data_IF_555101238822
#
_entry.id   IF_555101238822
#
_cell.length_a   1.000
_cell.length_b   1.000
_cell.length_c   1.000
_cell.angle_alpha   90.00
_cell.angle_beta   90.00
_cell.angle_gamma   90.00
#
_symmetry.space_group_name_H-M   'P 1'
#
loop_
_entity.id
_entity.type
_entity.pdbx_description
1 polymer ?
#
# COMPACT_ATOMS: atom_id res chain seq x y z
N UNK A 1 5.77 -14.00 -11.97
CA UNK A 1 7.21 -14.16 -11.28
C UNK A 1 7.65 -14.56 -12.95
N UNK A 2 8.88 -14.03 -13.10
CA UNK A 2 9.88 -14.39 -14.61
C UNK A 2 11.09 -13.55 -13.89
N UNK A 3 12.22 -14.83 -13.47
CA UNK A 3 13.35 -14.70 -13.94
C UNK A 3 14.20 -14.11 -14.76
N UNK A 4 13.70 -14.64 -16.12
CA UNK A 4 14.40 -14.09 -17.20
C UNK A 4 14.23 -12.54 -17.28
N UNK A 5 13.16 -11.94 -17.39
CA UNK A 5 12.66 -10.37 -17.50
C UNK A 5 13.39 -9.93 -15.91
N UNK A 6 13.65 -10.58 -15.01
CA UNK A 6 14.61 -9.92 -14.22
C UNK A 6 15.89 -9.32 -14.23
N UNK A 7 16.44 -10.97 -15.13
CA UNK A 7 18.00 -10.99 -15.40
C UNK A 7 18.17 -9.57 -16.60
N UNK A 8 17.29 -9.81 -17.25
CA UNK A 8 17.33 -8.35 -18.24
C UNK A 8 17.24 -7.27 -17.60
N UNK A 9 16.57 -7.02 -16.58
CA UNK A 9 16.37 -5.57 -16.58
C UNK A 9 17.42 -5.55 -15.85
N UNK A 10 18.31 -6.07 -15.08
CA UNK A 10 19.51 -6.32 -14.22
C UNK A 10 20.76 -6.01 -15.04
N UNK A 11 20.84 -6.74 -16.59
CA UNK A 11 21.62 -6.71 -17.67
C UNK A 11 21.73 -5.17 -18.13
N UNK A 12 20.57 -4.51 -18.47
CA UNK A 12 19.94 -2.92 -18.78
C UNK A 12 20.61 -2.05 -17.62
N UNK A 13 21.11 -2.53 -16.00
CA UNK A 13 21.30 -1.90 -14.92
C UNK A 13 22.72 -1.84 -15.06
N UNK A 14 23.68 -2.99 -15.97
CA UNK A 14 24.95 -2.98 -15.98
C UNK A 14 25.34 -4.49 -15.11
N UNK A 15 24.51 -5.11 -14.73
CA UNK A 15 24.66 -6.21 -13.49
C UNK A 15 24.45 -7.68 -14.58
N UNK A 16 25.83 -7.97 -15.69
CA UNK A 16 26.02 -8.70 -16.46
C UNK A 16 26.61 -10.17 -15.89
N UNK A 17 27.58 -9.73 -14.83
CA UNK A 17 28.67 -10.86 -14.88
C UNK A 17 28.30 -11.48 -13.25
N UNK A 18 28.29 -12.87 -13.70
CA UNK A 18 27.71 -13.89 -12.23
C UNK A 18 28.50 -14.25 -11.02
N UNK A 19 28.82 -13.85 -10.61
CA UNK A 19 29.84 -14.53 -9.31
C UNK A 19 29.51 -15.87 -8.84
N UNK A 20 30.42 -16.98 -8.32
CA UNK A 20 30.22 -18.08 -8.09
C UNK A 20 29.43 -18.26 -7.22
N UNK A 21 28.87 -17.90 -6.71
CA UNK A 21 27.67 -17.94 -5.63
C UNK A 21 26.23 -17.71 -6.42
N UNK A 22 26.01 -17.20 -7.80
CA UNK A 22 25.13 -17.20 -8.54
C UNK A 22 24.47 -15.49 -8.63
N UNK A 23 24.87 -14.84 -7.87
CA UNK A 23 24.76 -13.07 -7.55
C UNK A 23 25.70 -12.63 -8.84
N UNK A 24 24.78 -11.70 -9.27
CA UNK A 24 25.51 -10.39 -10.49
C UNK A 24 26.24 -9.47 -10.26
N UNK A 25 26.79 -9.21 -10.71
CA UNK A 25 27.39 -7.58 -10.35
C UNK A 25 28.42 -6.72 -11.92
N UNK A 26 28.37 -5.76 -11.58
CA UNK A 26 28.74 -5.00 -12.85
C UNK A 26 30.24 -5.47 -13.03
N UNK A 27 31.43 -5.03 -14.34
CA UNK A 27 32.46 -4.70 -14.41
C UNK A 27 33.37 -4.39 -13.65
N UNK A 28 33.26 -3.35 -12.75
CA UNK A 28 33.84 -3.00 -11.81
C UNK A 28 33.80 -3.53 -10.25
N UNK A 29 33.31 -4.83 -10.43
CA UNK A 29 32.91 -5.31 -9.20
C UNK A 29 32.02 -5.11 -8.55
N UNK A 30 31.09 -4.46 -8.45
CA UNK A 30 29.79 -3.97 -7.78
C UNK A 30 29.15 -4.75 -7.73
N UNK A 31 28.33 -5.23 -6.42
CA UNK A 31 27.54 -6.66 -6.79
C UNK A 31 25.77 -6.31 -6.83
N UNK A 32 25.24 -7.02 -7.02
CA UNK A 32 23.68 -6.78 -7.15
C UNK A 32 23.55 -7.08 -5.93
N UNK A 33 22.99 -6.41 -4.97
CA UNK A 33 22.67 -6.31 -3.77
C UNK A 33 21.20 -5.29 -3.24
N UNK A 34 20.24 -5.77 -2.30
CA UNK A 34 19.69 -4.58 -2.44
C UNK A 34 19.13 -5.12 -0.59
N UNK A 35 19.23 -3.90 0.47
CA UNK A 35 18.68 -3.87 1.60
C UNK A 35 17.34 -3.98 2.01
N UNK A 36 16.29 -4.87 2.55
CA UNK A 36 15.24 -4.61 2.80
C UNK A 36 15.03 -4.44 4.37
N UNK A 37 14.54 -3.60 4.93
CA UNK A 37 13.94 -3.10 6.29
C UNK A 37 12.85 -2.94 6.43
N UNK A 38 12.27 -4.33 7.66
CA UNK A 38 10.99 -4.42 8.10
C UNK A 38 10.75 -4.04 9.48
N UNK A 39 9.61 -4.25 10.00
CA UNK A 39 9.60 -4.31 11.59
C UNK A 39 9.75 -5.71 11.94
N UNK A 40 10.51 -6.32 12.73
CA UNK A 40 10.12 -7.79 13.23
C UNK A 40 8.90 -8.22 14.11
N UNK A 41 8.07 -7.70 14.48
CA UNK A 41 7.10 -7.92 15.19
C UNK A 41 5.86 -9.32 14.40
N UNK A 42 6.37 -9.19 13.24
CA UNK A 42 5.26 -10.49 12.24
C UNK A 42 6.46 -11.63 11.88
N UNK A 43 6.32 -12.30 12.44
CA UNK A 43 7.05 -13.65 12.02
C UNK A 43 6.47 -14.33 10.51
N UNK A 44 5.04 -13.67 10.05
CA UNK A 44 4.32 -14.06 8.79
C UNK A 44 5.04 -13.18 7.65
N UNK A 45 5.48 -12.19 7.73
CA UNK A 45 6.26 -11.31 7.30
C UNK A 45 7.74 -11.70 7.07
N UNK A 46 8.26 -11.63 8.00
CA UNK A 46 9.61 -12.34 8.07
C UNK A 46 9.69 -13.56 6.92
N UNK A 47 8.85 -14.24 7.59
CA UNK A 47 9.08 -15.72 6.63
C UNK A 47 8.64 -15.31 4.65
N UNK A 48 7.72 -14.48 4.46
CA UNK A 48 7.35 -14.14 3.26
C UNK A 48 8.52 -13.08 2.88
N UNK A 49 9.22 -12.81 3.26
CA UNK A 49 10.70 -11.66 3.40
C UNK A 49 11.73 -12.89 2.48
N UNK A 50 12.18 -14.00 3.51
CA UNK A 50 12.80 -14.90 3.65
C UNK A 50 12.55 -15.46 1.92
N UNK A 51 11.35 -16.12 1.80
CA UNK A 51 10.94 -16.46 0.54
C UNK A 51 11.45 -16.00 -0.68
N UNK A 52 10.95 -14.33 -0.01
CA UNK A 52 11.62 -13.68 -1.54
C UNK A 52 12.80 -13.12 -1.51
N UNK A 53 13.56 -13.23 -0.83
CA UNK A 53 15.18 -13.56 -0.89
C UNK A 53 15.73 -14.88 -1.31
N UNK A 54 15.23 -16.13 -1.26
CA UNK A 54 15.45 -16.99 -1.68
C UNK A 54 15.41 -17.27 -3.60
N UNK A 55 13.44 -16.59 -3.63
CA UNK A 55 13.30 -16.43 -4.91
C UNK A 55 14.43 -15.43 -5.78
N UNK A 56 14.92 -14.14 -5.24
CA UNK A 56 15.34 -13.12 -5.91
C UNK A 56 16.98 -13.70 -6.44
N UNK A 57 17.08 -14.17 -5.23
CA UNK A 57 18.43 -15.03 -5.54
C UNK A 57 18.41 -16.16 -6.62
N UNK A 58 17.41 -16.03 -7.09
CA UNK A 58 17.52 -17.29 -8.52
C UNK A 58 17.92 -16.25 -9.88
N UNK A 59 17.49 -15.30 -9.58
CA UNK A 59 17.38 -14.17 -10.62
C UNK A 59 18.94 -13.49 -10.90
N UNK A 60 19.51 -13.63 -9.53
CA UNK A 60 21.07 -13.33 -9.66
C UNK A 60 21.03 -11.65 -8.57
N UNK A 61 20.15 -10.97 -8.01
CA UNK A 61 19.98 -10.53 -7.09
C UNK A 61 19.76 -11.29 -5.64
N UNK A 62 20.98 -10.66 -4.87
CA UNK A 62 21.04 -10.63 -3.19
C UNK A 62 20.76 -9.94 -2.27
N UNK A 63 19.37 -10.28 -1.89
CA UNK A 63 18.41 -9.68 -1.07
C UNK A 63 18.96 -9.66 0.85
N UNK A 64 19.20 -9.01 0.98
CA UNK A 64 19.86 -8.54 2.77
C UNK A 64 18.32 -8.38 3.68
N UNK A 65 18.02 -9.26 4.71
CA UNK A 65 17.19 -8.89 5.29
C UNK A 65 17.83 -8.39 6.63
N UNK A 66 16.99 -6.82 6.94
CA UNK A 66 17.15 -5.61 7.43
C UNK A 66 15.78 -5.47 9.06
N UNK A 67 16.03 -7.12 9.37
CA UNK A 67 14.66 -6.92 10.98
C UNK A 67 14.95 -6.01 11.99
N UNK A 68 14.30 -5.16 12.39
CA UNK A 68 14.04 -3.89 13.31
C UNK A 68 13.07 -3.78 13.97
N UNK A 69 13.46 -3.96 15.66
CA UNK A 69 11.85 -3.41 16.56
C UNK A 69 11.56 -2.17 15.60
N UNK A 70 9.85 -2.37 15.52
CA UNK A 70 9.04 -1.47 14.54
C UNK A 70 9.29 -0.08 14.91
N UNK A 71 9.48 0.56 16.26
CA UNK A 71 9.75 2.35 16.35
C UNK A 71 11.16 2.48 15.35
N UNK A 72 12.33 1.39 15.79
CA UNK A 72 13.38 1.74 15.33
C UNK A 72 13.30 1.75 13.13
N UNK A 73 12.74 0.82 12.98
CA UNK A 73 12.36 0.40 11.70
C UNK A 73 11.36 1.65 10.99
N UNK A 74 10.92 2.52 11.64
CA UNK A 74 9.75 3.37 11.43
C UNK A 74 10.83 4.54 11.04
N UNK A 75 11.37 4.81 12.03
CA UNK A 75 12.19 5.69 12.62
C UNK A 75 13.21 5.93 11.47
N UNK A 76 14.15 4.68 10.93
CA UNK A 76 14.92 4.39 9.75
C UNK A 76 14.36 4.50 8.37
N UNK A 77 13.25 4.41 8.06
CA UNK A 77 12.38 4.50 7.26
C UNK A 77 11.99 6.15 6.74
N UNK A 78 11.41 6.40 8.05
CA UNK A 78 11.41 7.98 7.82
C UNK A 78 11.96 9.30 7.66
N UNK A 79 13.06 8.80 8.12
CA UNK A 79 14.34 9.42 8.07
C UNK A 79 15.02 9.28 6.66
N UNK A 80 14.57 8.44 6.03
CA UNK A 80 15.22 7.81 4.64
C UNK A 80 15.93 7.40 4.34
N UNK A 81 16.44 6.79 5.35
CA UNK A 81 17.86 5.92 5.48
C UNK A 81 17.86 4.24 5.00
N UNK A 82 16.88 3.88 4.76
CA UNK A 82 16.39 2.46 4.06
C UNK A 82 16.72 2.61 2.59
N UNK A 83 17.04 1.41 2.25
CA UNK A 83 17.75 1.32 0.81
C UNK A 83 16.06 0.68 0.24
N UNK A 84 15.37 -0.05 0.92
CA UNK A 84 14.37 -0.93 0.18
C UNK A 84 13.24 -0.36 1.80
N UNK A 85 12.31 -0.76 2.18
CA UNK A 85 11.39 -0.83 3.43
C UNK A 85 10.33 -1.51 3.33
N UNK A 86 9.48 -2.18 3.19
CA UNK A 86 8.55 -3.17 3.58
C UNK A 86 7.58 -2.46 4.95
N UNK A 87 6.13 -1.78 3.87
CA UNK A 87 5.39 -0.62 4.20
C UNK A 87 4.34 -1.33 4.11
N UNK A 88 3.19 -1.33 5.21
CA UNK A 88 1.67 -1.56 4.82
C UNK A 88 1.08 0.42 4.51
N UNK A 89 0.27 0.32 3.70
CA UNK A 89 -0.44 1.78 3.12
C UNK A 89 -2.13 1.85 3.28
N UNK A 90 -2.48 2.38 3.91
CA UNK A 90 -3.87 2.70 4.27
C UNK A 90 -4.30 3.83 2.79
N UNK A 91 -5.07 3.80 2.10
CA UNK A 91 -5.81 4.56 0.88
C UNK A 91 -7.49 4.69 1.26
N UNK A 92 -7.89 5.95 1.61
CA UNK A 92 -9.07 6.37 1.79
C UNK A 92 -9.62 6.88 0.52
N UNK A 93 -10.60 5.33 -0.58
CA UNK A 93 -11.34 6.38 -1.65
C UNK A 93 -12.05 6.99 -1.30
N UNK A 94 -12.94 8.35 -2.10
CA UNK A 94 -12.01 8.12 -3.32
C UNK A 94 -10.90 9.22 -3.77
N UNK A 95 -10.23 9.76 -2.62
CA UNK A 95 -9.11 10.21 -3.06
C UNK A 95 -7.77 9.37 -2.92
N UNK A 96 -7.16 9.67 -3.73
CA UNK A 96 -5.55 8.95 -3.50
C UNK A 96 -4.84 9.99 -3.10
N UNK A 97 -3.97 9.86 -2.50
CA UNK A 97 -3.10 10.14 -1.21
C UNK A 97 -1.71 10.38 -1.97
N UNK A 98 -1.84 10.29 -3.50
CA UNK A 98 -0.63 10.10 -4.54
C UNK A 98 0.27 11.27 -4.28
N UNK A 99 0.09 12.64 -4.25
CA UNK A 99 0.75 13.95 -3.52
C UNK A 99 1.86 13.93 -2.93
N UNK A 100 1.01 13.69 -1.74
CA UNK A 100 2.25 13.28 -0.64
C UNK A 100 3.35 12.07 -0.79
N UNK A 101 2.83 10.91 -1.08
CA UNK A 101 3.91 9.76 -1.49
C UNK A 101 4.86 10.67 -2.17
N UNK A 102 4.66 11.57 -3.71
CA UNK A 102 5.56 11.36 -4.72
C UNK A 102 6.27 12.66 -5.11
N UNK A 103 5.37 14.43 -5.01
CA UNK A 103 5.34 15.13 -4.95
C UNK A 103 7.10 16.00 -4.34
N UNK A 104 7.66 16.02 -5.71
CA UNK A 104 9.31 16.61 -4.89
C UNK A 104 9.02 17.83 -3.77
N UNK A 105 8.09 18.32 -3.67
CA UNK A 105 8.21 19.44 -1.86
C UNK A 105 8.16 18.54 -0.94
N UNK A 106 7.70 17.42 -0.56
CA UNK A 106 7.87 16.48 0.33
C UNK A 106 9.17 15.79 0.30
N UNK A 107 10.39 15.68 -0.85
CA UNK A 107 11.12 15.12 -1.01
C UNK A 107 12.29 16.04 -0.45
N UNK A 108 12.64 17.39 -0.59
CA UNK A 108 13.61 18.01 -0.91
C UNK A 108 12.85 19.86 -0.83
N UNK A 109 13.50 20.63 0.35
CA UNK A 109 13.36 22.16 0.55
C UNK A 109 13.98 22.81 -0.77
N UNK A 110 13.42 23.91 -0.87
CA UNK A 110 14.04 24.84 -1.74
C UNK A 110 15.44 24.84 -1.78
N UNK A 111 16.13 24.69 -0.92
CA UNK A 111 18.03 24.66 -0.94
C UNK A 111 18.26 23.34 -1.10
N UNK A 112 17.40 22.17 -1.33
CA UNK A 112 17.88 20.92 -1.81
C UNK A 112 17.88 19.98 -0.69
N UNK A 113 17.99 20.68 0.76
CA UNK A 113 18.04 19.95 1.74
C UNK A 113 16.88 18.81 1.48
N UNK A 114 17.27 17.36 2.01
CA UNK A 114 16.44 16.56 2.10
C UNK A 114 15.50 16.61 3.26
N UNK A 115 14.16 16.66 3.11
CA UNK A 115 13.13 16.64 3.86
C UNK A 115 12.53 14.93 4.47
N UNK A 116 12.96 15.24 6.07
CA UNK A 116 12.78 13.68 6.87
C UNK A 116 11.45 13.89 7.40
N UNK A 117 10.26 12.66 7.81
CA UNK A 117 9.13 12.68 8.19
C UNK A 117 8.12 12.83 7.37
N UNK A 118 8.28 12.47 6.06
CA UNK A 118 7.07 12.81 4.90
C UNK A 118 6.70 11.55 4.26
N UNK A 119 5.33 11.67 3.57
CA UNK A 119 5.30 10.33 3.50
C UNK A 119 6.29 9.84 1.99
N UNK A 120 6.55 10.62 1.63
CA UNK A 120 7.41 10.52 0.17
C UNK A 120 8.56 9.89 0.59
N UNK A 121 9.21 8.89 1.18
CA UNK A 121 9.75 7.82 1.99
C UNK A 121 10.66 7.60 0.66
N UNK A 122 10.69 7.59 -0.21
CA UNK A 122 12.24 7.31 -1.25
C UNK A 122 12.27 8.33 -1.64
N UNK A 123 12.43 9.56 -1.12
CA UNK A 123 12.58 10.82 -1.43
C UNK A 123 12.87 10.96 -2.89
N UNK A 124 11.74 10.59 -3.69
CA UNK A 124 11.21 10.29 -4.97
C UNK A 124 11.50 12.64 -5.46
N UNK A 125 11.66 12.91 -6.06
CA UNK A 125 11.52 13.99 -7.17
C UNK A 125 11.92 14.11 -8.82
N UNK A 126 10.75 14.19 -9.50
CA UNK A 126 10.45 14.29 -10.53
C UNK A 126 9.48 15.36 -11.44
N UNK A 127 9.69 16.61 -11.67
CA UNK A 127 8.99 17.31 -12.73
C UNK A 127 8.26 17.41 -13.06
N UNK A 128 7.99 15.84 -13.75
CA UNK A 128 6.85 15.53 -14.91
C UNK A 128 5.61 14.69 -13.58
N UNK A 129 6.72 14.25 -12.76
CA UNK A 129 5.26 13.47 -11.88
C UNK A 129 4.71 14.74 -11.08
N UNK A 130 5.88 15.94 -10.50
CA UNK A 130 4.86 17.05 -9.95
C UNK A 130 3.80 17.26 -10.61
N UNK A 131 3.92 17.71 -11.87
CA UNK A 131 2.87 17.85 -12.80
C UNK A 131 1.50 16.95 -12.86
N UNK A 132 1.83 15.87 -12.75
CA UNK A 132 1.01 14.90 -12.85
C UNK A 132 -0.07 14.70 -11.58
N UNK A 133 0.58 15.34 -10.25
CA UNK A 133 0.41 15.25 -9.38
C UNK A 133 -0.44 16.75 -9.34
N UNK A 134 -0.22 17.82 -9.92
CA UNK A 134 -1.26 18.72 -9.72
C UNK A 134 -2.25 18.87 -10.45
N UNK A 135 -2.13 17.80 -11.75
CA UNK A 135 -2.89 17.89 -12.03
C UNK A 135 -4.73 16.81 -11.38
N UNK A 136 -4.04 15.77 -10.49
CA UNK A 136 -4.77 15.32 -9.83
C UNK A 136 -5.29 15.57 -9.02
N UNK A 137 -4.43 16.84 -8.21
CA UNK A 137 -5.32 17.48 -7.05
C UNK A 137 -5.94 18.33 -6.97
N UNK A 138 -5.87 19.48 -8.63
CA UNK A 138 -6.58 20.22 -9.10
C UNK A 138 -7.74 19.87 -10.14
N UNK A 139 -8.35 18.60 -10.51
CA UNK A 139 -8.77 18.07 -10.80
C UNK A 139 -10.42 18.35 -10.45
N UNK A 140 -11.42 19.34 -10.89
CA UNK A 140 -12.68 19.58 -11.04
C UNK A 140 -13.38 18.95 -11.02
N UNK A 141 -13.69 17.80 -11.71
CA UNK A 141 -14.81 16.48 -11.79
C UNK A 141 -14.05 15.27 -11.29
N UNK A 142 -14.91 14.01 -11.13
CA UNK A 142 -14.49 12.68 -10.95
C UNK A 142 -14.08 12.38 -11.74
N UNK A 143 -13.64 12.30 -13.24
CA UNK A 143 -13.73 12.18 -15.06
C UNK A 143 -12.23 12.47 -15.07
N UNK A 144 -11.91 13.78 -14.38
CA UNK A 144 -10.37 14.49 -14.47
C UNK A 144 -9.60 13.46 -13.23
N UNK A 145 -10.26 13.64 -11.95
CA UNK A 145 -9.65 12.73 -11.48
C UNK A 145 -8.86 11.66 -11.36
N UNK A 146 -10.23 11.09 -11.61
CA UNK A 146 -9.86 9.51 -12.32
C UNK A 146 -8.76 9.11 -13.08
N UNK A 147 -8.52 10.09 -14.62
CA UNK A 147 -7.77 10.31 -15.94
C UNK A 147 -6.78 10.78 -14.90
N UNK A 148 -6.26 11.97 -14.33
CA UNK A 148 -5.26 12.07 -13.57
C UNK A 148 -4.52 11.08 -12.87
N UNK A 149 -5.19 10.50 -12.17
CA UNK A 149 -4.51 9.96 -10.59
C UNK A 149 -3.94 8.03 -12.16
N UNK A 150 -5.16 7.86 -13.15
CA UNK A 150 -4.58 6.81 -13.57
C UNK A 150 -3.25 6.86 -14.75
N UNK A 151 -2.76 8.47 -14.93
CA UNK A 151 -1.04 8.71 -15.22
C UNK A 151 -0.04 8.93 -14.20
N UNK A 152 -0.73 9.08 -12.97
CA UNK A 152 0.17 9.20 -11.94
C UNK A 152 0.35 7.69 -11.50
N UNK A 153 -0.39 7.04 -11.60
CA UNK A 153 -0.42 4.97 -11.24
C UNK A 153 0.49 4.65 -12.42
N UNK A 154 0.40 5.08 -13.02
CA UNK A 154 0.99 4.78 -14.60
C UNK A 154 2.51 5.23 -14.40
N UNK A 155 3.06 6.05 -14.12
CA UNK A 155 4.29 6.27 -13.63
C UNK A 155 5.21 5.97 -12.37
N UNK A 156 3.73 5.62 -11.47
CA UNK A 156 4.92 5.32 -10.26
C UNK A 156 5.26 3.42 -10.54
N UNK A 157 3.99 2.68 -11.42
CA UNK A 157 4.39 1.30 -11.80
C UNK A 157 5.81 1.32 -12.72
N UNK A 158 5.84 2.22 -14.10
CA UNK A 158 7.10 2.50 -15.22
C UNK A 158 8.32 2.77 -14.30
N UNK A 159 8.03 3.67 -12.61
CA UNK A 159 9.63 3.57 -12.30
C UNK A 159 10.05 2.79 -11.63
N UNK A 160 9.03 2.19 -11.05
CA UNK A 160 8.62 0.94 -9.68
C UNK A 160 8.98 1.66 -8.77
N UNK A 161 8.73 2.71 -8.23
CA UNK A 161 8.68 3.35 -6.99
C UNK A 161 8.20 2.67 -5.82
N UNK A 162 6.98 2.28 -6.11
CA UNK A 162 6.43 0.90 -5.22
C UNK A 162 6.22 -0.32 -5.76
N UNK A 163 6.38 -1.20 -5.50
CA UNK A 163 5.83 -2.79 -5.71
C UNK A 163 4.63 -3.42 -4.69
N UNK A 164 3.41 -3.37 -5.27
CA UNK A 164 2.56 -3.79 -4.51
C UNK A 164 2.29 -5.10 -4.80
N UNK A 165 2.65 -5.52 -3.29
CA UNK A 165 2.81 -6.79 -3.01
C UNK A 165 1.23 -7.49 -2.54
N UNK A 166 0.49 -7.63 -1.86
CA UNK A 166 -0.90 -7.88 -1.08
C UNK A 166 -1.51 -6.91 -0.53
N UNK A 167 -3.04 -6.79 -0.84
CA UNK A 167 -4.33 -6.27 -0.10
C UNK A 167 -4.79 -7.57 1.20
N UNK A 168 -5.45 -6.84 1.70
CA UNK A 168 -6.08 -7.49 2.84
C UNK A 168 -7.62 -7.34 2.27
N UNK A 169 -7.97 -8.65 1.81
CA UNK A 169 -9.27 -8.36 1.57
C UNK A 169 -10.33 -8.61 2.64
N UNK A 170 -10.46 -8.53 3.94
CA UNK A 170 -11.07 -8.06 5.21
C UNK A 170 -10.35 -7.30 6.39
N UNK A 171 -10.77 -6.67 6.96
CA UNK A 171 -10.48 -6.39 8.52
C UNK A 171 -11.24 -7.24 9.54
N UNK A 172 -10.21 -7.33 10.42
CA UNK A 172 -11.11 -8.04 11.70
C UNK A 172 -10.75 -7.64 12.84
N UNK A 173 -12.01 -6.88 13.16
CA UNK A 173 -11.87 -6.30 14.76
C UNK A 173 -12.36 -6.86 15.54
N UNK A 174 -11.49 -7.02 17.29
CA UNK A 174 -12.34 -7.31 18.03
C UNK A 174 -12.92 -6.10 19.40
N UNK A 175 -13.95 -6.09 19.41
CA UNK A 175 -14.55 -4.94 20.81
C UNK A 175 -14.93 -5.71 21.64
N UNK A 176 -15.39 -4.72 22.75
CA UNK A 176 -15.90 -5.04 23.52
C UNK A 176 -17.45 -5.10 23.37
N UNK A 177 -18.74 -6.09 23.56
CA UNK A 177 -19.71 -6.20 23.76
C UNK A 177 -20.78 -4.60 24.10
N UNK A 178 -20.15 -4.05 24.68
CA UNK A 178 -20.72 -2.51 25.29
C UNK A 178 -20.21 -1.47 24.19
N UNK A 179 -19.31 -1.68 22.91
CA UNK A 179 -19.62 -0.62 22.03
C UNK A 179 -20.53 -0.98 21.01
N UNK A 180 -20.91 0.56 20.59
CA UNK A 180 -22.38 0.19 19.50
C UNK A 180 -22.30 1.12 18.76
N UNK A 181 -23.02 0.66 17.56
CA UNK A 181 -22.54 1.46 16.47
C UNK A 181 -24.05 1.61 15.52
N UNK A 182 -24.64 2.80 14.57
CA UNK A 182 -25.58 2.86 14.23
C UNK A 182 -25.71 1.56 13.29
N UNK A 183 -26.84 0.65 13.31
CA UNK A 183 -27.44 -0.38 12.51
C UNK A 183 -27.58 0.01 10.80
N UNK A 184 -26.96 1.09 10.29
CA UNK A 184 -27.80 1.08 9.34
C UNK A 184 -26.71 0.77 7.84
N UNK A 185 -27.17 0.21 7.04
CA UNK A 185 -25.60 -0.06 5.68
C UNK A 185 -25.04 1.22 5.38
N UNK A 186 -25.68 2.52 5.50
CA UNK A 186 -24.64 3.46 4.93
C UNK A 186 -23.94 3.91 6.04
N UNK A 187 -23.83 3.75 7.54
CA UNK A 187 -22.97 3.93 8.39
C UNK A 187 -22.44 3.09 9.27
N UNK A 188 -22.62 1.69 8.72
CA UNK A 188 -21.54 0.52 8.90
C UNK A 188 -20.07 0.62 8.29
N UNK A 189 -20.35 1.78 6.85
CA UNK A 189 -19.32 1.59 6.56
C UNK A 189 -18.09 3.06 6.17
N UNK A 190 -18.76 3.69 7.02
CA UNK A 190 -18.65 5.09 7.78
C UNK A 190 -17.28 4.40 8.98
N UNK A 191 -17.40 3.27 8.73
CA UNK A 191 -16.84 2.32 10.32
C UNK A 191 -15.36 2.29 10.02
N UNK A 192 -15.14 2.11 11.31
CA UNK A 192 -13.25 2.05 11.97
C UNK A 192 -12.34 1.22 10.70
N UNK A 193 -13.10 0.69 10.16
CA UNK A 193 -12.87 -0.13 9.61
C UNK A 193 -11.41 0.46 8.56
N UNK A 194 -11.18 1.67 8.16
CA UNK A 194 -10.66 2.09 7.39
C UNK A 194 -9.30 2.39 8.54
N UNK A 195 -9.41 3.16 9.07
CA UNK A 195 -8.95 4.29 9.98
C UNK A 195 -9.17 3.91 11.64
N UNK A 196 -8.92 4.71 12.40
CA UNK A 196 -9.05 4.80 13.74
C UNK A 196 -10.97 4.98 14.45
N UNK A 197 -11.31 3.88 15.34
CA UNK A 197 -12.60 4.28 15.40
C UNK A 197 -12.83 5.89 15.94
N UNK A 198 -12.43 6.20 16.61
CA UNK A 198 -12.61 7.80 17.15
C UNK A 198 -12.80 8.36 16.01
N UNK A 199 -12.10 8.70 15.19
CA UNK A 199 -12.54 9.72 14.09
C UNK A 199 -13.90 9.69 13.47
N UNK A 200 -14.00 8.30 13.42
CA UNK A 200 -15.42 8.84 12.72
C UNK A 200 -17.13 9.20 13.91
N UNK A 201 -16.69 8.96 14.99
CA UNK A 201 -17.61 9.65 15.72
C UNK A 201 -18.89 9.09 15.99
N UNK A 202 -18.98 7.55 15.28
CA UNK A 202 -20.73 7.22 14.98
C UNK A 202 -20.10 5.57 15.88
N UNK A 203 -19.97 5.80 16.84
CA UNK A 203 -19.91 4.97 18.04
C UNK A 203 -20.16 5.31 19.43
N UNK A 204 -20.83 4.32 20.15
CA UNK A 204 -21.40 5.38 21.63
C UNK A 204 -21.02 4.03 22.40
N UNK A 205 -20.88 4.00 23.58
CA UNK A 205 -20.55 2.96 24.50
C UNK A 205 -22.19 3.04 25.47
N UNK A 206 -22.71 1.63 25.39
CA UNK A 206 -23.55 1.20 26.38
C UNK A 206 -22.97 1.22 27.69
N UNK A 207 -23.17 1.99 28.42
CA UNK A 207 -22.96 1.85 29.92
C UNK A 207 -23.71 0.89 30.67
N UNK A 208 -24.88 -0.02 30.60
CA UNK A 208 -25.17 -0.84 31.20
C UNK A 208 -25.12 -2.12 30.64
N UNK A 209 -24.81 -2.46 29.39
CA UNK A 209 -23.95 -3.74 29.24
C UNK A 209 -22.45 -4.05 29.45
N UNK A 210 -21.73 -2.68 29.38
CA UNK A 210 -20.62 -2.62 30.10
C UNK A 210 -20.69 -3.21 31.92
N UNK A 211 -21.46 -2.20 32.51
CA UNK A 211 -21.66 -2.62 33.58
C UNK A 211 -22.16 -4.02 33.83
N UNK A 212 -22.69 -4.95 33.55
CA UNK A 212 -22.83 -5.78 33.23
C UNK A 212 -22.06 -7.18 33.10
N UNK A 213 -20.99 -6.41 31.83
CA UNK A 213 -19.62 -7.66 31.39
C UNK A 213 -18.85 -7.11 32.26
N UNK A 214 -18.43 -6.48 33.23
CA UNK A 214 -17.07 -5.68 34.19
C UNK A 214 -17.56 -6.95 35.46
N UNK A 215 -19.08 -6.85 35.84
CA UNK A 215 -19.53 -7.82 37.51
C UNK A 215 -19.10 -9.03 36.46
N UNK A 216 -19.63 -9.44 35.66
CA UNK A 216 -19.38 -10.70 35.16
C UNK A 216 -17.89 -11.85 34.81
N UNK A 217 -16.98 -10.34 34.55
CA UNK A 217 -15.47 -9.93 34.59
C UNK A 217 -15.36 -10.89 35.88
N UNK A 218 -15.40 -10.35 36.53
CA UNK A 218 -15.02 -10.01 38.38
C UNK A 218 -15.85 -11.31 39.17
N UNK A 219 -16.43 -12.03 38.61
CA UNK A 219 -17.20 -13.26 39.06
C UNK A 219 -16.59 -14.56 37.91
N UNK A 220 -15.90 -14.05 37.18
CA UNK A 220 -15.20 -15.15 36.45
C UNK A 220 -16.30 -16.04 35.09
N UNK A 221 -17.47 -15.09 35.22
CA UNK A 221 -18.44 -15.63 34.19
C UNK A 221 -17.75 -15.12 32.77
N UNK A 222 -18.07 -16.11 31.80
CA UNK A 222 -17.85 -15.84 30.23
C UNK A 222 -19.35 -15.39 29.34
N UNK A 223 -19.42 -15.12 28.49
CA UNK A 223 -20.22 -14.66 27.68
C UNK A 223 -20.07 -15.50 26.14
N UNK A 224 -21.30 -15.79 25.42
CA UNK A 224 -21.17 -16.56 24.50
C UNK A 224 -20.38 -15.83 23.43
N UNK A 225 -19.10 -16.37 22.30
CA UNK A 225 -18.67 -15.90 21.65
C UNK A 225 -19.36 -15.30 20.47
N UNK A 226 -19.35 -14.03 19.74
CA UNK A 226 -20.06 -13.28 19.03
C UNK A 226 -18.90 -13.16 17.70
N UNK A 227 -19.18 -13.90 16.61
CA UNK A 227 -18.24 -13.17 15.69
C UNK A 227 -19.26 -13.29 14.27
N UNK A 228 -19.37 -11.88 13.76
CA UNK A 228 -20.52 -10.98 12.51
C UNK A 228 -19.77 -11.07 11.67
N UNK A 229 -19.64 -11.41 10.16
CA UNK A 229 -19.43 -11.21 9.38
C UNK A 229 -20.36 -10.31 8.38
N UNK A 230 -19.64 -8.97 8.08
CA UNK A 230 -19.66 -7.70 7.30
C UNK A 230 -19.82 -7.99 5.89
N UNK A 231 -20.55 -8.67 4.81
CA UNK A 231 -19.56 -9.08 3.84
C UNK A 231 -20.49 -8.55 2.39
N UNK A 232 -22.12 -7.45 2.95
CA UNK A 232 -22.52 -7.23 2.13
C UNK A 232 -22.41 -5.72 0.75
N UNK A 233 -21.39 -5.88 0.91
CA UNK A 233 -21.05 -4.78 0.35
C UNK A 233 -19.47 -5.24 -0.57
N UNK A 234 -19.01 -6.69 -0.36
CA UNK A 234 -18.21 -7.65 -1.20
C UNK A 234 -17.94 -7.35 -2.57
N UNK A 235 -19.39 -7.25 -3.21
CA UNK A 235 -19.65 -7.28 -4.46
C UNK A 235 -20.32 -5.53 -4.69
N UNK A 236 -19.68 -5.32 -5.73
CA UNK A 236 -19.80 -4.12 -6.62
C UNK A 236 -21.64 -4.15 -7.17
N UNK A 237 -21.46 -4.85 -7.66
CA UNK A 237 -22.95 -5.20 -8.55
C UNK A 237 -24.15 -5.42 -7.36
N UNK A 238 -24.07 -5.64 -6.00
CA UNK A 238 -24.86 -4.96 -5.07
C UNK A 238 -25.50 -3.79 -5.19
N UNK A 239 -24.33 -2.64 -5.42
CA UNK A 239 -24.55 -1.13 -4.97
C UNK A 239 -25.78 -1.02 -6.19
N UNK A 240 -25.12 -1.04 -7.31
CA UNK A 240 -26.23 -0.86 -8.66
C UNK A 240 -27.72 -1.15 -8.07
N UNK A 241 -28.15 -2.46 -7.61
CA UNK A 241 -29.31 -2.37 -6.77
C UNK A 241 -29.97 -1.82 -5.77
N UNK A 242 -29.41 -0.71 -5.16
CA UNK A 242 -29.65 0.40 -3.81
C UNK A 242 -29.74 1.94 -5.09
N UNK A 243 -28.90 2.19 -5.87
CA UNK A 243 -29.61 3.07 -6.75
C UNK A 243 -30.44 3.42 -7.30
N UNK A 244 -30.59 1.91 -8.08
CA UNK A 244 -31.65 1.86 -9.25
C UNK A 244 -33.33 2.15 -8.29
N UNK A 245 -33.35 2.19 -6.47
CA UNK A 245 -34.67 2.06 -6.08
C UNK A 245 -34.79 4.27 -6.31
N UNK A 246 -33.91 4.92 -6.51
CA UNK A 246 -34.00 6.57 -6.29
C UNK A 246 -33.52 6.92 -7.60
N UNK A 247 -33.40 5.95 -8.92
CA UNK A 247 -32.84 7.18 -9.89
C UNK A 247 -31.36 7.65 -10.18
N UNK A 248 -30.24 7.32 -9.55
CA UNK A 248 -29.48 7.75 -9.73
C UNK A 248 -28.26 6.88 -10.75
N UNK A 249 -27.66 7.82 -11.56
CA UNK A 249 -26.83 7.27 -13.10
C UNK A 249 -25.87 6.43 -12.95
N UNK A 250 -25.68 5.52 -13.92
CA UNK A 250 -24.58 4.41 -14.01
C UNK A 250 -23.44 4.67 -13.50
N UNK A 251 -22.66 4.20 -12.76
CA UNK A 251 -21.22 4.10 -12.25
C UNK A 251 -20.48 3.67 -13.89
N UNK A 252 -19.23 3.93 -14.22
CA UNK A 252 -18.62 3.46 -15.42
C UNK A 252 -17.96 2.27 -15.09
N UNK A 253 -18.37 1.11 -15.56
CA UNK A 253 -17.46 -0.17 -15.58
C UNK A 253 -16.19 -0.05 -15.62
N UNK A 254 -15.39 -0.48 -14.80
CA UNK A 254 -14.17 -0.68 -14.13
C UNK A 254 -13.56 -1.46 -15.38
N UNK A 255 -12.50 -0.72 -16.75
CA UNK A 255 -12.12 -1.36 -17.83
C UNK A 255 -11.76 -2.46 -17.23
N UNK A 256 -11.52 -3.55 -17.87
CA UNK A 256 -10.66 -4.77 -17.59
C UNK A 256 -9.41 -4.01 -18.41
N UNK A 257 -8.40 -4.66 -17.34
CA UNK A 257 -7.05 -4.60 -18.14
C UNK A 257 -7.17 -5.96 -18.67
N UNK A 258 -6.85 -5.40 -20.43
CA UNK A 258 -6.51 -6.49 -21.18
C UNK A 258 -5.20 -7.10 -20.34
N UNK A 259 -5.20 -8.75 -20.54
CA UNK A 259 -3.24 -9.06 -20.25
C UNK A 259 -2.58 -9.00 -21.08
N UNK A 260 -1.58 -7.92 -21.42
CA UNK A 260 -0.92 -7.47 -22.11
C UNK A 260 0.07 -8.22 -22.53
N UNK A 261 0.09 -9.25 -23.22
CA UNK A 261 0.51 -10.53 -23.76
C UNK A 261 2.06 -9.60 -24.55
N UNK A 262 2.16 -8.60 -25.14
CA UNK A 262 2.53 -8.08 -26.57
C UNK A 262 4.17 -7.44 -25.30
N UNK A 263 5.86 -7.79 -25.63
CA UNK A 263 7.11 -7.52 -25.12
C UNK A 263 7.03 -5.87 -25.23
N UNK A 264 7.05 -5.18 -24.68
CA UNK A 264 7.43 -3.94 -24.97
C UNK A 264 8.72 -3.10 -26.07
N UNK A 265 8.31 -2.79 -27.41
CA UNK A 265 9.51 -2.44 -28.67
C UNK A 265 10.14 -1.38 -27.50
N UNK A 266 11.31 -1.27 -27.94
CA UNK A 266 12.04 -0.33 -27.20
C UNK A 266 11.93 0.96 -27.60
N UNK A 267 11.86 1.73 -27.22
CA UNK A 267 11.82 3.50 -27.80
C UNK A 267 13.11 3.54 -28.11
N UNK A 268 12.71 4.16 -29.40
CA UNK A 268 13.50 4.90 -30.13
C UNK A 268 14.22 6.15 -29.48
N UNK A 269 15.44 6.27 -29.07
CA UNK A 269 15.79 7.81 -28.61
C UNK A 269 16.74 8.14 -30.11
N UNK A 270 15.97 9.17 -29.84
CA UNK A 270 16.62 10.30 -31.15
C UNK A 270 17.63 11.14 -30.50
N UNK A 271 18.56 11.09 -31.44
CA UNK A 271 19.99 12.13 -31.05
C UNK A 271 19.64 13.67 -30.96
#
# INVERSE_FOLDING_TARGET
>A
YSPEQARAYFARAGYTIPCPDGILRKPDGTRLTAAITFPNSSPSLASTLGKLKEDARKCGLEIQLDPLDSTVAFRKIMEKRAQASFMAWGFTPPHPMNEQGFHSRYAYDERGGLITYTNNICAYANKEMDKLLDAETNAATEDELQKATWKVQQKIDDEALWVPCWTTEFIRLGYWRWVKWPNSATTQFCHPVVFDPMESYLYWVDNDIKKETMEAKREGKTFEEVDTVYDQYRYMDSIESLDNKDGGGKLPSVPVIPESGDPLEPSATEK
#
